data_IF_949737615667
#
_entry.id   IF_949737615667
#
_cell.length_a   1.000
_cell.length_b   1.000
_cell.length_c   1.000
_cell.angle_alpha   90.00
_cell.angle_beta   90.00
_cell.angle_gamma   90.00
#
_symmetry.space_group_name_H-M   'P 1'
#
loop_
_entity.id
_entity.type
_entity.pdbx_description
1 polymer ?
#
# COMPACT_ATOMS: atom_id res chain seq x y z
N UNK A 1 37.32 -40.66 -14.05
CA UNK A 1 37.54 -39.88 -14.64
C UNK A 1 35.77 -39.41 -13.34
N UNK A 2 36.39 -38.27 -12.50
CA UNK A 2 35.25 -37.84 -11.77
C UNK A 2 34.78 -36.54 -12.24
N UNK A 3 34.10 -36.55 -13.11
CA UNK A 3 33.29 -35.52 -13.88
C UNK A 3 32.32 -35.23 -13.66
N UNK A 4 30.80 -35.69 -12.82
CA UNK A 4 29.67 -36.31 -12.97
C UNK A 4 28.73 -35.54 -11.21
N UNK A 5 29.88 -35.23 -10.89
CA UNK A 5 29.26 -34.66 -9.58
C UNK A 5 29.33 -33.56 -9.50
N UNK A 6 29.87 -32.27 -9.68
CA UNK A 6 29.68 -31.02 -9.65
C UNK A 6 28.75 -30.25 -10.38
N UNK A 7 27.70 -31.14 -11.46
CA UNK A 7 26.74 -30.44 -12.06
C UNK A 7 25.88 -30.44 -11.60
N UNK A 8 25.56 -31.33 -10.66
CA UNK A 8 24.31 -31.47 -9.65
C UNK A 8 24.42 -30.25 -8.50
N UNK A 9 25.22 -30.08 -7.96
CA UNK A 9 25.34 -28.35 -7.09
C UNK A 9 24.97 -27.24 -8.14
N UNK A 10 25.14 -27.25 -9.48
CA UNK A 10 24.73 -25.56 -10.23
C UNK A 10 22.86 -25.91 -10.04
N UNK A 11 22.25 -26.82 -10.10
CA UNK A 11 20.81 -26.86 -10.53
C UNK A 11 20.58 -26.57 -9.28
N UNK A 12 21.13 -26.87 -7.93
CA UNK A 12 20.38 -26.68 -6.68
C UNK A 12 20.49 -24.89 -6.14
N UNK A 13 21.51 -24.37 -6.88
CA UNK A 13 21.01 -23.14 -6.80
C UNK A 13 19.73 -22.05 -7.11
N UNK A 14 19.60 -22.75 -8.20
CA UNK A 14 18.08 -21.65 -8.87
C UNK A 14 16.80 -21.93 -8.27
N UNK A 15 16.63 -22.37 -6.88
CA UNK A 15 15.85 -22.66 -5.82
C UNK A 15 16.12 -22.01 -4.87
N UNK A 16 16.67 -20.89 -4.90
CA UNK A 16 17.02 -19.64 -4.06
C UNK A 16 15.70 -18.97 -4.00
N UNK A 17 14.69 -19.50 -2.97
CA UNK A 17 13.35 -18.07 -2.42
C UNK A 17 13.58 -17.31 -3.61
N UNK A 18 12.20 -17.15 -3.73
CA UNK A 18 11.80 -15.84 -4.55
C UNK A 18 11.43 -15.00 -3.48
N UNK A 19 12.10 -14.63 -2.48
CA UNK A 19 12.06 -13.35 -2.13
C UNK A 19 11.85 -12.30 -3.75
N UNK A 20 10.53 -11.81 -4.12
CA UNK A 20 10.28 -11.03 -4.97
C UNK A 20 10.69 -9.44 -4.25
N UNK A 21 11.56 -9.24 -4.43
CA UNK A 21 12.05 -7.55 -4.10
C UNK A 21 11.82 -6.71 -4.83
N UNK A 22 10.81 -6.07 -4.48
CA UNK A 22 9.73 -4.95 -5.50
C UNK A 22 11.04 -4.22 -5.48
N UNK A 23 10.94 -3.78 -6.17
CA UNK A 23 11.91 -2.09 -7.11
C UNK A 23 11.66 -0.87 -6.28
N UNK A 24 11.78 -0.59 -5.41
CA UNK A 24 10.45 0.79 -5.32
C UNK A 24 10.54 1.87 -6.06
N UNK A 25 9.49 2.59 -7.22
CA UNK A 25 9.14 3.05 -8.42
C UNK A 25 9.32 4.24 -7.39
N UNK A 26 9.49 5.44 -7.82
CA UNK A 26 10.25 7.12 -7.48
C UNK A 26 8.72 7.92 -6.95
N UNK A 27 7.57 7.47 -7.36
CA UNK A 27 6.02 7.69 -6.74
C UNK A 27 5.27 6.52 -5.92
N UNK A 28 6.08 5.42 -4.95
CA UNK A 28 5.90 4.67 -4.11
C UNK A 28 5.51 5.23 -2.81
N UNK A 29 4.09 4.95 -2.45
CA UNK A 29 3.24 5.80 -1.04
C UNK A 29 3.63 4.37 -0.11
N UNK A 30 4.67 4.84 1.30
CA UNK A 30 4.50 3.81 2.04
C UNK A 30 4.09 4.33 3.41
N UNK A 31 2.95 4.19 3.97
CA UNK A 31 2.03 4.37 5.03
C UNK A 31 2.38 3.56 6.02
N UNK A 32 2.31 3.74 7.32
CA UNK A 32 2.10 3.10 8.69
C UNK A 32 1.08 2.72 8.94
N UNK A 33 0.77 1.59 8.91
CA UNK A 33 -0.75 1.06 9.39
C UNK A 33 -0.87 1.65 10.90
N UNK A 34 -1.84 2.46 11.11
CA UNK A 34 -2.55 2.94 12.28
C UNK A 34 -3.77 2.24 12.74
N UNK A 35 -4.13 1.52 13.41
CA UNK A 35 -5.50 1.16 14.19
C UNK A 35 -6.27 1.61 14.62
N UNK A 36 -6.01 3.37 14.98
CA UNK A 36 -6.83 4.07 15.35
C UNK A 36 -7.20 4.95 14.43
N UNK A 37 -6.54 4.81 13.15
CA UNK A 37 -6.81 5.58 11.80
C UNK A 37 -7.56 4.67 10.75
N UNK A 38 -6.91 3.75 10.27
CA UNK A 38 -7.41 2.42 9.43
C UNK A 38 -8.79 1.49 10.29
N UNK A 39 -9.48 1.37 9.88
CA UNK A 39 -10.41 0.14 10.19
C UNK A 39 -10.43 -1.08 9.30
N UNK A 40 -10.74 -1.87 9.41
CA UNK A 40 -11.26 -3.40 8.59
C UNK A 40 -12.61 -3.17 8.32
N UNK A 41 -12.87 -3.47 7.15
CA UNK A 41 -14.22 -3.55 6.94
C UNK A 41 -14.84 -5.03 6.49
N UNK A 42 -15.46 -5.20 7.96
CA UNK A 42 -16.02 -6.90 8.69
C UNK A 42 -15.66 -7.69 6.66
N UNK A 43 -16.96 -7.12 6.03
CA UNK A 43 -17.71 -7.64 4.58
C UNK A 43 -17.31 -7.36 3.61
N UNK A 44 -15.99 -7.17 3.33
CA UNK A 44 -15.12 -6.55 2.29
C UNK A 44 -13.87 -7.06 2.15
N UNK A 45 -13.72 -8.07 1.59
CA UNK A 45 -12.01 -8.67 1.52
C UNK A 45 -11.35 -7.29 1.64
N UNK A 46 -10.07 -7.70 2.95
CA UNK A 46 -9.31 -6.90 3.41
C UNK A 46 -9.01 -5.14 2.84
N UNK A 47 -10.53 -4.54 3.67
CA UNK A 47 -10.11 -3.13 3.30
C UNK A 47 -9.85 -2.45 3.85
N UNK A 48 -9.66 -1.76 4.41
CA UNK A 48 -8.87 -0.72 4.74
C UNK A 48 -9.66 0.60 4.39
N UNK A 49 -10.52 0.96 5.60
CA UNK A 49 -11.81 2.54 5.43
C UNK A 49 -10.62 3.51 6.98
N UNK A 50 -11.02 4.55 6.54
CA UNK A 50 -10.74 6.00 7.39
C UNK A 50 -11.68 6.36 7.93
N UNK A 51 -12.25 6.19 9.19
CA UNK A 51 -13.36 6.24 9.89
C UNK A 51 -13.74 7.78 9.82
N UNK A 52 -12.81 8.79 9.35
CA UNK A 52 -13.49 9.98 9.74
C UNK A 52 -13.95 10.69 8.45
N UNK A 53 -14.46 10.12 7.56
CA UNK A 53 -15.26 10.22 5.84
C UNK A 53 -16.83 10.50 6.71
N UNK A 54 -17.25 11.77 6.46
CA UNK A 54 -18.60 12.24 7.35
C UNK A 54 -19.77 11.74 6.54
N UNK A 55 -19.45 11.15 5.44
CA UNK A 55 -20.63 11.16 4.26
C UNK A 55 -21.27 10.05 3.86
N UNK A 56 -20.98 8.66 4.09
CA UNK A 56 -21.56 7.38 3.19
C UNK A 56 -20.98 7.44 1.97
N UNK A 57 -20.44 7.48 1.42
CA UNK A 57 -19.42 7.68 -0.11
C UNK A 57 -17.86 7.16 0.62
N UNK A 58 -17.56 6.02 0.94
CA UNK A 58 -16.53 5.45 1.58
C UNK A 58 -15.47 5.10 0.15
N UNK A 59 -13.89 6.01 0.82
CA UNK A 59 -13.17 5.22 -0.01
C UNK A 59 -12.72 4.20 0.44
N UNK A 60 -12.15 3.58 0.07
CA UNK A 60 -11.43 2.29 0.91
C UNK A 60 -9.66 1.89 0.06
N UNK A 61 -8.53 1.67 1.09
CA UNK A 61 -7.48 1.15 0.21
C UNK A 61 -7.75 -0.49 0.41
N UNK A 62 -7.89 -1.36 -0.84
CA UNK A 62 -8.66 -2.82 -1.05
C UNK A 62 -6.90 -3.47 -1.22
N UNK A 63 -6.44 -4.44 -0.50
CA UNK A 63 -5.46 -5.35 -0.21
C UNK A 63 -5.03 -6.06 -2.01
N UNK A 64 -4.05 -5.59 -2.51
CA UNK A 64 -4.02 -6.29 -3.21
C UNK A 64 -2.78 -7.62 -3.59
N UNK A 65 -1.64 -7.22 -2.45
CA UNK A 65 -0.79 -8.09 -3.00
C UNK A 65 0.40 -7.62 -1.36
N UNK A 66 0.70 -9.10 -0.77
CA UNK A 66 1.59 -8.61 0.74
C UNK A 66 3.62 -8.97 0.47
N UNK A 67 4.10 -8.22 1.06
CA UNK A 67 5.54 -8.16 1.06
C UNK A 67 6.13 -8.24 2.07
N UNK A 68 7.20 -9.21 2.80
CA UNK A 68 8.19 -9.77 3.66
C UNK A 68 8.99 -8.85 3.89
N UNK A 69 9.58 -7.48 2.94
CA UNK A 69 10.22 -6.42 3.28
C UNK A 69 10.31 -5.38 1.91
N UNK A 70 10.36 -4.12 2.15
CA UNK A 70 10.61 -2.95 0.68
C UNK A 70 12.14 -2.75 1.03
N UNK A 71 12.72 -2.05 -0.01
CA UNK A 71 14.04 -1.35 0.59
C UNK A 71 13.73 -0.13 0.84
N UNK A 72 13.97 0.45 2.09
CA UNK A 72 13.92 1.15 3.25
C UNK A 72 13.35 2.89 2.15
N UNK A 73 12.00 2.82 1.45
CA UNK A 73 11.28 4.07 1.59
C UNK A 73 11.38 5.01 2.91
N UNK A 74 11.23 6.15 2.58
CA UNK A 74 11.03 7.27 3.56
C UNK A 74 9.53 6.65 4.40
N UNK A 75 8.56 6.55 5.31
CA UNK A 75 7.17 6.15 5.91
C UNK A 75 6.66 7.32 6.10
N UNK A 76 5.62 7.58 5.94
CA UNK A 76 5.08 8.94 5.61
C UNK A 76 3.25 8.70 6.83
N UNK A 77 3.02 9.72 7.42
CA UNK A 77 1.63 9.76 8.14
C UNK A 77 1.02 10.17 7.14
N UNK A 78 -0.33 9.57 7.49
CA UNK A 78 -1.07 9.59 6.26
C UNK A 78 -1.88 10.08 6.81
N UNK A 79 -2.57 10.76 7.80
CA UNK A 79 -3.32 11.61 8.11
C UNK A 79 -2.45 12.76 7.60
N UNK A 80 -1.44 13.60 8.01
CA UNK A 80 -0.69 14.85 7.47
C UNK A 80 -0.38 14.70 5.97
N UNK A 81 -0.40 13.66 5.06
CA UNK A 81 -0.99 13.39 3.48
C UNK A 81 -1.81 13.45 3.52
N UNK A 82 -3.38 13.58 3.83
CA UNK A 82 -4.31 13.67 3.44
C UNK A 82 -4.46 15.14 3.87
N UNK A 83 -4.23 15.90 4.86
CA UNK A 83 -4.35 17.39 5.16
C UNK A 83 -3.58 18.57 4.05
N UNK A 84 -2.18 17.78 3.84
CA UNK A 84 -1.21 18.45 2.70
C UNK A 84 -1.91 18.34 1.39
N UNK A 85 -2.88 17.34 1.14
CA UNK A 85 -3.28 16.78 0.10
C UNK A 85 -4.61 18.15 -0.12
N UNK A 86 -5.71 18.52 0.93
CA UNK A 86 -6.44 18.92 0.96
C UNK A 86 -5.65 20.12 0.71
N UNK A 87 -4.52 20.77 1.88
CA UNK A 87 -4.43 22.48 1.71
C UNK A 87 -3.93 22.36 0.15
N UNK A 88 -3.17 21.64 -0.41
CA UNK A 88 -2.98 21.82 -1.97
C UNK A 88 -3.84 22.04 -3.09
N UNK A 89 -4.86 21.27 -3.03
CA UNK A 89 -6.01 21.19 -4.18
C UNK A 89 -7.76 21.51 -3.30
N UNK A 90 -7.83 22.30 -2.39
CA UNK A 90 -8.94 22.70 -1.68
C UNK A 90 -8.62 24.26 -1.14
N UNK A 91 -9.65 24.89 -1.66
CA UNK A 91 -9.25 26.40 -0.83
C UNK A 91 -9.71 26.19 0.83
N UNK A 92 -9.99 25.51 1.49
CA UNK A 92 -10.39 24.98 2.75
C UNK A 92 -9.98 23.36 3.10
N UNK A 93 -8.67 23.92 4.19
CA UNK A 93 -8.74 22.00 4.72
C UNK A 93 -9.29 21.56 5.16
N UNK A 94 -10.56 22.12 6.16
CA UNK A 94 -11.44 21.86 7.20
C UNK A 94 -12.69 21.41 5.34
N UNK A 95 -12.88 21.92 4.51
CA UNK A 95 -13.54 20.85 3.51
C UNK A 95 -13.35 19.02 3.77
N UNK A 96 -14.69 18.55 3.13
CA UNK A 96 -14.53 17.48 2.55
C UNK A 96 -13.39 17.08 1.77
N UNK A 97 -13.00 15.93 1.94
CA UNK A 97 -12.15 15.15 1.03
C UNK A 97 -12.62 14.90 -0.69
N UNK A 98 -11.75 16.14 -1.35
CA UNK A 98 -12.83 15.85 -2.73
C UNK A 98 -12.18 13.79 -2.91
N UNK A 99 -13.25 12.70 -2.88
CA UNK A 99 -12.87 11.14 -2.65
C UNK A 99 -12.22 10.81 -4.03
N UNK A 100 -13.08 11.65 -5.21
CA UNK A 100 -12.55 11.44 -6.94
C UNK A 100 -11.13 11.62 -7.12
N UNK A 101 -11.15 12.88 -6.99
CA UNK A 101 -9.83 13.21 -6.93
C UNK A 101 -8.35 12.49 -6.20
N UNK A 102 -8.74 12.36 -4.94
CA UNK A 102 -7.89 11.90 -3.98
C UNK A 102 -7.91 10.09 -4.81
N UNK A 103 -8.62 9.65 -4.88
CA UNK A 103 -8.38 8.47 -5.72
C UNK A 103 -7.86 8.47 -6.88
N UNK A 104 -7.88 9.41 -7.90
CA UNK A 104 -7.04 9.48 -9.12
C UNK A 104 -5.72 10.22 -8.87
N UNK A 105 -5.50 10.77 -7.55
CA UNK A 105 -4.13 10.80 -7.58
C UNK A 105 -3.34 9.94 -6.63
N UNK A 106 -3.80 8.81 -5.80
CA UNK A 106 -3.59 7.71 -5.73
C UNK A 106 -3.27 6.36 -6.52
N UNK A 107 -4.32 6.61 -7.45
CA UNK A 107 -4.04 5.40 -8.55
C UNK A 107 -3.25 5.31 -9.23
N UNK A 108 -2.39 6.64 -9.40
CA UNK A 108 -1.07 7.09 -11.01
C UNK A 108 -0.04 6.61 -9.18
N UNK A 109 0.09 5.54 -8.67
CA UNK A 109 0.51 5.64 -7.55
C UNK A 109 0.95 4.20 -6.63
N UNK A 110 2.03 3.63 -6.78
CA UNK A 110 2.27 2.30 -5.88
C UNK A 110 1.94 2.12 -4.50
N UNK A 111 0.92 2.09 -3.66
CA UNK A 111 0.66 2.90 -2.14
C UNK A 111 0.70 1.18 -1.61
N UNK A 112 2.07 1.20 -0.36
CA UNK A 112 1.74 0.62 0.57
C UNK A 112 1.26 0.58 2.04
N UNK A 113 0.97 -0.25 2.85
CA UNK A 113 0.48 -0.16 4.48
C UNK A 113 2.13 -1.13 5.03
N UNK A 114 2.55 -0.85 5.66
CA UNK A 114 3.92 -1.20 6.73
C UNK A 114 2.67 -1.82 7.54
N UNK A 115 2.72 -3.12 8.30
CA UNK A 115 1.99 -3.41 9.38
C UNK A 115 2.91 -4.81 9.85
N UNK A 116 2.55 -4.79 10.95
CA UNK A 116 4.25 -5.13 11.78
C UNK A 116 6.02 -5.35 11.06
N UNK A 117 6.47 -6.61 10.79
CA UNK A 117 7.23 -6.09 9.95
C UNK A 117 7.09 -6.43 8.69
N UNK A 118 6.43 -6.45 7.88
CA UNK A 118 5.48 -6.59 6.91
C UNK A 118 5.11 -5.27 5.94
N UNK A 119 4.66 -5.84 4.29
CA UNK A 119 4.68 -4.26 3.94
C UNK A 119 3.24 -5.16 3.25
N UNK A 120 2.09 -4.18 2.61
CA UNK A 120 0.64 -4.59 2.08
C UNK A 120 0.73 -3.40 0.92
N UNK A 121 0.72 -4.28 -0.54
CA UNK A 121 0.05 -3.34 -1.72
C UNK A 121 -1.17 -2.94 -1.67
N UNK A 122 -1.89 -1.63 -1.78
CA UNK A 122 -3.23 -1.63 -2.05
C UNK A 122 -3.46 -0.44 -2.64
N UNK A 123 -4.50 -0.91 -2.70
CA UNK A 123 -5.22 0.30 -4.45
C UNK A 123 -6.30 1.09 -3.83
N UNK A 124 -6.67 2.45 -4.30
CA UNK A 124 -7.68 2.86 -3.87
C UNK A 124 -8.92 2.80 -4.61
N UNK A 125 -9.92 2.69 -3.98
CA UNK A 125 -11.22 2.03 -4.73
C UNK A 125 -12.29 2.68 -4.13
N UNK A 126 -14.00 3.43 -4.60
CA UNK A 126 -14.72 3.72 -3.93
C UNK A 126 -15.73 2.59 -3.76
N UNK A 127 -16.79 2.55 -3.09
CA UNK A 127 -18.40 1.50 -2.70
C UNK A 127 -19.12 2.07 -3.85
N UNK A 128 -19.23 1.04 -4.39
CA UNK A 128 -20.31 1.18 -5.79
C UNK A 128 -21.59 0.62 -4.97
N UNK A 129 -22.34 0.73 -4.76
CA UNK A 129 -23.75 0.43 -4.53
C UNK A 129 -24.49 -0.09 -6.03
#
# INVERSE_FOLDING_TARGET
>A
MKTNLILYCCIFFISTFGFTQYSIESDTLIFEYDESYFSTYEHTPDSYFIADLPLGNGFYLKYEKGFSSLQSAELLNFRDFVYQFKKKYTSNVYANLDVDLFIDYLGNKSVFLKKGDGHIQVVPTVEVE
#
